data_IF_534465611861
#
_entry.id   IF_534465611861
#
_cell.length_a   1.000
_cell.length_b   1.000
_cell.length_c   1.000
_cell.angle_alpha   90.00
_cell.angle_beta   90.00
_cell.angle_gamma   90.00
#
_symmetry.space_group_name_H-M   'P 1'
#
loop_
_entity.id
_entity.type
_entity.pdbx_description
1 polymer ?
#
# COMPACT_ATOMS: atom_id res chain seq x y z
N UNK A 1 8.44 22.43 -14.18
CA UNK A 1 8.21 21.72 -14.19
C UNK A 1 7.57 21.32 -14.04
N UNK A 2 7.54 21.48 -13.93
CA UNK A 2 6.62 21.13 -13.27
C UNK A 2 6.45 19.88 -12.95
N UNK A 3 7.01 20.18 -12.83
CA UNK A 3 7.39 18.46 -11.92
C UNK A 3 6.99 17.98 -12.06
N UNK A 4 6.35 18.24 -12.67
CA UNK A 4 5.75 17.42 -11.84
C UNK A 4 5.72 16.12 -11.63
N UNK A 5 6.40 15.71 -11.25
CA UNK A 5 6.41 14.22 -11.26
C UNK A 5 4.93 13.46 -11.46
N UNK A 6 3.96 13.93 -10.81
CA UNK A 6 2.53 13.26 -10.70
C UNK A 6 2.14 12.91 -12.66
N UNK A 7 1.80 14.12 -12.50
CA UNK A 7 1.39 14.76 -13.75
C UNK A 7 2.08 14.21 -15.02
N UNK A 8 3.60 13.69 -15.14
CA UNK A 8 4.44 13.81 -15.66
C UNK A 8 4.50 11.90 -16.55
N UNK A 9 4.95 11.37 -15.64
CA UNK A 9 4.81 10.08 -15.82
C UNK A 9 4.16 9.42 -15.72
N UNK A 10 2.71 9.46 -15.69
CA UNK A 10 2.00 8.81 -15.67
C UNK A 10 1.44 8.68 -16.98
N UNK A 11 1.66 7.04 -17.92
CA UNK A 11 1.15 7.00 -19.09
C UNK A 11 2.68 7.13 -19.73
N UNK A 12 3.55 7.98 -19.53
CA UNK A 12 4.91 7.94 -20.24
C UNK A 12 5.98 6.65 -19.93
N UNK A 13 5.67 5.43 -20.93
CA UNK A 13 6.69 4.87 -21.23
C UNK A 13 7.78 4.81 -20.82
N UNK A 14 8.61 5.78 -21.89
CA UNK A 14 10.13 6.42 -21.32
C UNK A 14 10.20 6.19 -19.40
N UNK A 15 9.34 6.87 -18.82
CA UNK A 15 9.50 7.49 -18.06
C UNK A 15 9.37 6.01 -16.73
N UNK A 16 8.72 5.11 -17.05
CA UNK A 16 8.16 3.87 -16.51
C UNK A 16 9.78 3.34 -16.97
N UNK A 17 10.33 3.04 -17.97
CA UNK A 17 11.49 2.34 -18.12
C UNK A 17 12.81 2.75 -17.34
N UNK A 18 12.99 4.47 -16.96
CA UNK A 18 13.56 4.77 -16.47
C UNK A 18 13.41 4.48 -14.80
N UNK A 19 12.28 4.15 -14.74
CA UNK A 19 12.03 3.82 -12.73
C UNK A 19 12.40 2.22 -13.24
N UNK A 20 12.19 1.71 -14.07
CA UNK A 20 12.69 0.25 -13.53
C UNK A 20 14.38 0.20 -13.71
N UNK A 21 14.77 0.96 -14.51
CA UNK A 21 16.51 0.84 -14.45
C UNK A 21 17.17 0.92 -13.15
N UNK A 22 16.40 1.73 -12.80
CA UNK A 22 16.80 2.29 -11.57
C UNK A 22 16.68 1.20 -10.47
N UNK A 23 16.37 -0.33 -10.27
CA UNK A 23 16.50 -1.31 -9.81
C UNK A 23 17.62 -2.53 -9.74
N UNK A 24 18.48 -2.88 -8.98
CA UNK A 24 19.52 -3.05 -8.69
C UNK A 24 19.85 -4.53 -9.69
N UNK A 25 20.52 -5.06 -10.57
CA UNK A 25 20.62 -6.83 -11.16
C UNK A 25 20.02 -7.44 -9.91
N UNK A 26 19.08 -8.32 -10.43
CA UNK A 26 19.14 -9.44 -9.28
C UNK A 26 17.48 -9.02 -8.88
N UNK A 27 17.12 -7.84 -8.61
CA UNK A 27 15.54 -7.18 -8.79
C UNK A 27 14.82 -6.77 -9.29
N UNK A 28 15.01 -7.37 -10.75
CA UNK A 28 13.94 -8.00 -11.81
C UNK A 28 12.53 -8.09 -11.61
N UNK A 29 12.17 -8.66 -10.86
CA UNK A 29 10.64 -8.92 -9.98
C UNK A 29 10.18 -7.66 -9.51
N UNK A 30 11.08 -7.49 -8.45
CA UNK A 30 10.72 -5.80 -7.75
C UNK A 30 10.82 -4.46 -9.01
N UNK A 31 11.19 -4.71 -9.83
CA UNK A 31 10.76 -3.60 -10.99
C UNK A 31 9.22 -3.35 -11.01
N UNK A 32 8.21 -4.64 -10.58
CA UNK A 32 6.60 -4.69 -11.70
C UNK A 32 5.85 -4.54 -10.20
N UNK A 33 6.99 -3.90 -9.06
CA UNK A 33 5.93 -4.43 -7.43
C UNK A 33 4.77 -3.02 -7.68
N UNK A 34 3.95 -3.34 -7.27
CA UNK A 34 2.73 -2.37 -6.97
C UNK A 34 2.22 -2.77 -5.28
N UNK A 35 2.83 -1.17 -4.13
CA UNK A 35 2.64 -1.91 -3.16
C UNK A 35 0.68 -1.32 -2.44
N UNK A 36 0.40 -2.18 -1.92
CA UNK A 36 -0.93 -1.44 -1.40
C UNK A 36 -1.01 -1.83 0.05
N UNK A 37 -1.42 -0.64 0.53
CA UNK A 37 -1.52 -1.24 2.08
C UNK A 37 -2.86 -1.51 2.13
N UNK A 38 -3.05 -2.43 3.15
CA UNK A 38 -4.33 -3.35 3.61
C UNK A 38 -5.27 -2.10 4.01
N UNK A 39 -5.62 -1.86 5.63
CA UNK A 39 -6.41 -1.75 6.40
C UNK A 39 -6.90 -0.10 5.95
N UNK A 40 -8.21 0.19 5.68
CA UNK A 40 -8.58 1.06 4.68
C UNK A 40 -8.11 1.66 3.44
N UNK A 41 -7.83 0.40 3.01
CA UNK A 41 -7.35 0.73 1.75
C UNK A 41 -7.98 -0.56 1.12
N UNK A 42 -7.91 -2.07 1.47
CA UNK A 42 -8.58 -3.00 0.69
C UNK A 42 -9.18 -3.92 1.96
N UNK A 43 -8.83 -3.09 2.96
CA UNK A 43 -10.17 -4.32 4.29
C UNK A 43 -10.58 -2.58 5.15
N UNK A 44 -12.15 -3.29 5.28
CA UNK A 44 -12.34 -2.15 5.91
C UNK A 44 -12.07 -2.50 7.44
N UNK A 45 -11.11 -1.43 7.56
CA UNK A 45 -10.74 -1.26 9.06
C UNK A 45 -11.95 0.13 10.23
N UNK A 46 -13.00 -0.35 10.01
CA UNK A 46 -13.66 0.66 10.46
C UNK A 46 -13.86 1.00 12.58
N UNK A 47 -13.36 -0.29 12.83
CA UNK A 47 -13.38 -0.92 14.36
C UNK A 47 -11.87 -0.38 14.65
N UNK A 48 -11.08 0.11 14.21
CA UNK A 48 -9.37 0.00 14.14
C UNK A 48 -8.67 -1.45 14.37
N UNK A 49 -7.70 -1.24 15.21
CA UNK A 49 -7.66 -2.67 15.87
C UNK A 49 -8.27 -3.18 16.12
N UNK A 50 -9.24 -2.89 16.67
CA UNK A 50 -10.32 -3.95 17.60
C UNK A 50 -9.34 -5.01 18.01
N UNK A 51 -10.01 -6.51 17.81
CA UNK A 51 -9.33 -7.82 18.03
C UNK A 51 -8.16 -8.35 17.52
N UNK A 52 -7.58 -7.53 16.96
CA UNK A 52 -6.39 -8.28 15.93
C UNK A 52 -6.73 -8.85 15.00
N UNK A 53 -8.15 -9.21 14.61
CA UNK A 53 -8.53 -9.97 13.34
C UNK A 53 -8.83 -9.26 11.99
N UNK A 54 -8.63 -9.52 11.21
CA UNK A 54 -9.60 -9.00 9.66
C UNK A 54 -11.16 -9.04 9.57
N UNK A 55 -11.26 -8.09 10.18
CA UNK A 55 -13.03 -8.73 11.12
C UNK A 55 -13.65 -7.84 9.88
N UNK A 56 -13.29 -7.41 8.91
CA UNK A 56 -14.02 -6.11 7.62
C UNK A 56 -14.24 -6.33 6.49
N UNK A 57 -15.14 -6.13 5.78
CA UNK A 57 -15.27 -6.20 4.66
C UNK A 57 -14.36 -5.16 3.55
N UNK A 58 -14.47 -6.16 2.31
CA UNK A 58 -13.56 -5.08 1.06
C UNK A 58 -14.24 -3.89 1.38
N UNK A 59 -13.42 -3.08 0.86
CA UNK A 59 -13.45 -1.73 0.70
C UNK A 59 -14.12 -1.81 -0.65
N UNK A 60 -15.31 -0.91 -1.27
CA UNK A 60 -15.89 -1.39 -2.67
C UNK A 60 -14.88 -1.31 -3.80
N UNK A 61 -14.88 -1.73 -4.72
CA UNK A 61 -13.80 -2.11 -5.84
C UNK A 61 -12.51 -2.09 -5.41
N UNK A 62 -12.68 -2.74 -4.40
CA UNK A 62 -10.80 -3.46 -4.16
C UNK A 62 -10.92 -4.83 -4.55
N UNK A 63 -11.34 -5.65 -4.46
CA UNK A 63 -11.47 -7.00 -4.86
C UNK A 63 -11.16 -7.02 -6.85
N UNK A 64 -11.72 -5.58 -7.77
CA UNK A 64 -12.39 -6.16 -8.44
C UNK A 64 -10.39 -5.26 -9.33
N UNK A 65 -10.42 -4.11 -8.39
CA UNK A 65 -9.46 -3.71 -9.03
C UNK A 65 -7.77 -4.24 -8.38
N UNK A 66 -7.63 -5.39 -7.35
CA UNK A 66 -6.61 -6.53 -7.29
C UNK A 66 -6.38 -6.99 -8.26
N UNK A 67 -7.86 -7.85 -8.55
CA UNK A 67 -7.84 -8.99 -9.90
C UNK A 67 -7.20 -7.76 -11.46
N UNK A 68 -7.43 -6.85 -11.45
CA UNK A 68 -7.29 -6.24 -13.13
C UNK A 68 -5.73 -5.52 -12.65
N UNK A 69 -5.95 -5.22 -11.59
CA UNK A 69 -3.62 -4.56 -11.46
C UNK A 69 -2.75 -5.22 -12.01
N UNK A 70 -3.02 -6.96 -11.40
CA UNK A 70 -2.08 -7.65 -10.93
C UNK A 70 -2.05 -8.70 -12.60
N UNK A 71 -2.83 -8.11 -13.39
CA UNK A 71 -2.12 -8.49 -14.73
C UNK A 71 -1.14 -7.63 -15.40
N UNK A 72 -0.79 -6.96 -14.85
CA UNK A 72 0.37 -5.78 -15.36
C UNK A 72 1.43 -5.21 -14.02
N UNK A 73 0.67 -5.93 -12.46
CA UNK A 73 1.68 -5.79 -11.53
C UNK A 73 1.54 -6.67 -11.23
N UNK A 74 3.22 -6.79 -10.45
CA UNK A 74 3.11 -7.68 -9.31
C UNK A 74 2.93 -7.21 -7.20
N UNK A 75 1.96 -7.57 -7.32
CA UNK A 75 0.56 -7.30 -6.16
C UNK A 75 1.61 -7.16 -4.76
N UNK A 76 1.49 -6.33 -4.20
CA UNK A 76 2.25 -6.73 -2.60
C UNK A 76 1.71 -6.04 -1.71
N UNK A 77 0.56 -6.42 -0.35
CA UNK A 77 0.35 -6.11 0.15
C UNK A 77 1.35 -5.67 1.47
N UNK A 78 1.13 -4.20 1.93
CA UNK A 78 2.29 -3.25 3.09
C UNK A 78 1.80 -3.22 3.77
N UNK A 79 1.39 -3.66 5.38
CA UNK A 79 0.46 -3.80 6.17
C UNK A 79 1.51 -3.93 7.38
N UNK A 80 1.21 -2.98 8.68
CA UNK A 80 2.15 -3.50 10.00
C UNK A 80 1.34 -4.49 10.56
N UNK A 81 -0.07 -4.98 10.05
CA UNK A 81 -0.33 -6.67 10.71
C UNK A 81 0.70 -7.71 10.27
N UNK A 82 1.44 -7.66 9.19
CA UNK A 82 2.30 -8.68 8.83
C UNK A 82 3.70 -8.47 10.02
N UNK A 83 3.73 -7.25 10.65
CA UNK A 83 5.12 -7.51 11.81
C UNK A 83 5.22 -8.52 12.62
N UNK A 84 6.24 -9.22 12.34
CA UNK A 84 6.25 -10.58 13.26
C UNK A 84 6.56 -10.14 14.61
N UNK A 85 6.70 -9.09 15.34
CA UNK A 85 6.59 -8.78 16.63
C UNK A 85 5.08 -9.03 17.36
N UNK A 86 4.31 -9.00 16.68
CA UNK A 86 2.86 -8.71 16.91
C UNK A 86 2.45 -9.95 17.66
N UNK A 87 1.67 -10.10 18.70
CA UNK A 87 0.98 -11.14 19.77
C UNK A 87 0.09 -11.90 18.52
N UNK A 88 0.14 -12.97 18.50
CA UNK A 88 -0.79 -13.98 18.32
C UNK A 88 -2.55 -13.81 18.40
N UNK A 89 -3.15 -13.89 17.35
CA UNK A 89 -4.37 -13.91 17.37
C UNK A 89 -5.26 -15.18 17.29
N UNK A 90 -5.75 -15.98 17.91
CA UNK A 90 -6.26 -16.99 18.15
C UNK A 90 -5.15 -18.19 17.75
N UNK A 91 -3.82 -18.04 18.15
CA UNK A 91 -2.67 -18.49 17.55
C UNK A 91 -2.54 -18.45 16.20
N UNK A 92 -2.61 -17.06 15.50
CA UNK A 92 -2.27 -16.69 14.28
C UNK A 92 -1.67 -15.62 14.11
N UNK A 93 -0.83 -16.08 13.07
CA UNK A 93 0.10 -14.73 12.84
C UNK A 93 -0.50 -13.40 12.00
N UNK A 94 -0.30 -12.71 12.11
CA UNK A 94 -1.09 -10.87 11.21
C UNK A 94 -0.81 -11.45 9.65
N UNK A 95 0.24 -12.37 9.51
CA UNK A 95 0.63 -12.42 8.31
C UNK A 95 -0.54 -13.41 7.70
N UNK A 96 -0.88 -14.79 8.37
CA UNK A 96 -1.33 -15.82 8.36
C UNK A 96 -3.03 -15.03 8.41
N UNK A 97 -3.58 -14.34 9.02
CA UNK A 97 -4.96 -13.47 9.02
C UNK A 97 -5.13 -12.84 7.91
N UNK A 98 -4.02 -11.84 7.18
CA UNK A 98 -4.39 -11.33 6.31
C UNK A 98 -4.14 -12.13 5.32
N UNK A 99 -3.70 -13.35 5.35
CA UNK A 99 -3.85 -14.64 3.68
C UNK A 99 -5.33 -15.27 3.94
N UNK A 100 -5.87 -15.67 5.02
CA UNK A 100 -6.74 -15.98 4.93
C UNK A 100 -8.11 -15.27 4.78
N UNK A 101 -7.98 -14.06 5.07
CA UNK A 101 -8.75 -12.66 4.84
C UNK A 101 -9.22 -12.91 3.09
N UNK A 102 -7.66 -12.68 2.52
CA UNK A 102 -7.27 -12.64 0.66
C UNK A 102 -7.81 -13.79 0.29
N UNK A 103 -7.66 -15.28 0.54
CA UNK A 103 -8.10 -16.47 0.32
C UNK A 103 -9.82 -16.28 -0.08
N UNK A 104 -10.47 -15.53 1.27
CA UNK A 104 -11.49 -15.75 2.07
C UNK A 104 -12.69 -14.67 0.02
N UNK A 105 -12.46 -14.17 0.41
CA UNK A 105 -12.47 -13.45 -0.76
C UNK A 105 -11.87 -13.53 -2.13
N UNK A 106 -11.24 -14.26 -1.99
CA UNK A 106 -11.19 -15.16 -3.56
C UNK A 106 -9.56 -14.32 -4.42
N UNK A 107 -9.37 -13.88 -4.07
CA UNK A 107 -7.68 -12.81 -4.52
C UNK A 107 -6.52 -13.10 -4.04
N UNK A 108 -6.38 -13.88 -2.68
CA UNK A 108 -5.06 -14.77 -2.60
C UNK A 108 -4.18 -15.00 -3.97
N UNK A 109 -4.54 -15.66 -4.79
CA UNK A 109 -3.84 -15.86 -5.73
C UNK A 109 -2.89 -14.89 -6.46
N UNK A 110 -4.01 -13.48 -6.93
CA UNK A 110 -3.39 -12.42 -7.52
C UNK A 110 -2.62 -11.64 -6.49
N UNK A 111 -2.39 -12.02 -5.52
CA UNK A 111 -1.16 -11.10 -4.74
C UNK A 111 -0.29 -11.86 -4.15
N UNK A 112 1.40 -11.45 -4.62
CA UNK A 112 2.60 -12.01 -4.56
C UNK A 112 3.02 -12.56 -3.17
N UNK A 113 2.79 -11.14 -2.30
CA UNK A 113 3.50 -11.18 -0.86
C UNK A 113 3.01 -10.81 -0.25
N UNK A 114 2.77 -10.66 0.71
CA UNK A 114 2.29 -10.15 2.32
C UNK A 114 3.06 -9.55 3.43
N UNK A 115 4.10 -8.26 3.60
CA UNK A 115 4.49 -7.60 3.93
C UNK A 115 4.72 -7.04 5.33
N UNK A 116 5.38 -6.62 6.60
CA UNK A 116 5.67 -5.30 7.04
C UNK A 116 6.47 -4.35 6.84
N UNK A 117 7.53 -4.91 5.74
CA UNK A 117 8.39 -4.11 5.36
C UNK A 117 8.12 -3.38 4.03
N UNK A 118 8.62 -2.37 4.21
CA UNK A 118 8.37 -1.34 2.87
C UNK A 118 9.15 -1.85 1.64
N UNK A 119 8.41 -2.32 0.75
CA UNK A 119 8.94 -3.24 -0.87
C UNK A 119 9.66 -1.59 -1.73
N UNK A 120 10.26 -2.41 -2.30
CA UNK A 120 10.39 -1.72 -3.54
C UNK A 120 9.73 -1.86 -4.77
N UNK A 121 9.04 -0.89 -4.94
CA UNK A 121 7.82 -0.35 -5.59
C UNK A 121 7.65 0.60 -6.62
N UNK A 122 7.27 0.60 -7.96
CA UNK A 122 6.94 1.31 -8.91
C UNK A 122 6.41 2.70 -8.04
N UNK A 123 5.23 1.96 -7.31
CA UNK A 123 4.06 3.19 -6.75
C UNK A 123 3.31 2.30 -4.99
N UNK A 124 3.10 3.53 -4.38
CA UNK A 124 2.58 3.03 -3.21
C UNK A 124 1.06 3.36 -3.07
N UNK A 125 -0.06 2.29 -3.11
CA UNK A 125 -1.67 2.92 -3.11
C UNK A 125 -1.80 2.94 -1.39
N UNK A 126 -2.15 3.98 -0.99
CA UNK A 126 -1.91 3.90 1.06
C UNK A 126 -2.92 5.31 1.22
N UNK A 127 -3.65 5.11 2.16
CA UNK A 127 -4.46 5.92 2.45
C UNK A 127 -3.82 7.17 3.52
N UNK A 128 -2.78 6.61 4.00
CA UNK A 128 -1.54 7.70 5.19
C UNK A 128 -0.63 8.22 4.64
N UNK A 129 -0.55 8.33 2.70
CA UNK A 129 0.46 9.16 2.27
C UNK A 129 0.45 10.02 1.70
N UNK A 130 1.44 10.74 1.57
CA UNK A 130 1.09 12.06 1.21
C UNK A 130 2.28 12.27 -0.36
N UNK A 131 1.76 12.42 -1.02
CA UNK A 131 3.14 12.52 -2.28
C UNK A 131 3.71 13.57 -2.37
N UNK A 132 5.13 13.26 -2.59
CA UNK A 132 6.54 14.29 -2.15
C UNK A 132 6.34 14.90 -3.61
N UNK A 133 6.37 16.24 -3.84
CA UNK A 133 7.31 16.72 -4.78
C UNK A 133 8.47 17.67 -4.42
N UNK A 134 8.02 18.74 -3.33
CA UNK A 134 9.14 19.11 -2.82
C UNK A 134 8.77 20.19 -1.28
N UNK A 135 9.42 20.01 -0.89
CA UNK A 135 9.25 20.55 0.95
C UNK A 135 8.30 21.94 1.10
N UNK A 136 8.29 23.01 0.01
CA UNK A 136 7.62 23.75 -0.01
C UNK A 136 6.00 23.35 0.08
N UNK A 137 5.51 22.29 -0.69
CA UNK A 137 4.38 22.31 -1.21
C UNK A 137 4.07 20.81 0.31
N UNK A 138 5.05 20.29 0.46
CA UNK A 138 4.54 19.41 1.62
C UNK A 138 3.82 19.91 2.54
N UNK A 139 4.77 21.30 2.99
CA UNK A 139 4.47 22.38 4.41
C UNK A 139 3.22 23.02 3.86
N UNK A 140 3.03 23.31 2.74
CA UNK A 140 1.71 23.70 2.77
C UNK A 140 0.37 23.12 2.52
N UNK A 141 0.48 21.73 2.54
CA UNK A 141 -0.48 20.09 2.75
C UNK A 141 -1.62 20.97 3.61
N UNK A 142 -2.59 21.19 3.17
CA UNK A 142 -4.14 21.05 4.10
C UNK A 142 -4.07 20.09 5.48
N UNK A 143 -3.97 18.82 4.79
CA UNK A 143 -3.99 17.59 5.37
C UNK A 143 -2.58 17.81 6.24
N UNK A 144 -1.58 17.77 5.97
CA UNK A 144 -0.62 17.61 6.52
C UNK A 144 -0.73 18.85 8.31
N UNK A 145 -1.00 20.11 7.58
CA UNK A 145 -1.35 21.31 8.17
C UNK A 145 -2.65 20.95 9.59
N UNK A 146 -3.67 20.46 8.74
CA UNK A 146 -5.04 19.83 9.91
C UNK A 146 -4.13 18.82 11.16
N UNK A 147 -3.32 18.36 10.62
CA UNK A 147 -3.45 17.31 11.29
C UNK A 147 -2.16 18.09 12.32
N UNK A 148 -1.93 18.92 12.49
CA UNK A 148 -0.60 19.72 13.26
C UNK A 148 -1.40 20.24 14.35
N UNK A 149 -2.23 21.27 13.47
CA UNK A 149 -3.07 21.68 14.55
C UNK A 149 -4.04 20.94 15.34
N UNK A 150 -3.93 19.74 15.33
CA UNK A 150 -5.03 18.80 15.86
C UNK A 150 -4.16 18.97 16.94
N UNK A 151 -2.81 18.31 16.43
CA UNK A 151 -2.45 17.84 17.60
C UNK A 151 -1.50 19.00 18.78
N UNK A 152 -1.76 20.18 18.13
CA UNK A 152 -0.92 21.53 19.18
C UNK A 152 -1.69 21.52 19.62
N UNK A 153 -2.99 21.49 19.60
CA UNK A 153 -4.18 21.78 21.06
C UNK A 153 -4.27 21.04 21.77
N UNK A 154 -4.00 21.63 22.66
CA UNK A 154 -4.62 21.21 24.39
C UNK A 154 -4.82 21.68 25.39
#
# INVERSE_FOLDING_TARGET
MDGGFPQNRVGLVSEIGLMEDSFPPGFENEAKNLAIDFDGVIHNDDKGFHDGTCYGLPIPGSIEAIMSLSQTFRIIIFTAKAKPSRPLVDGKTGTQLVWEWLDRYGIASYVAEVTAEKPRALLYIDDHALSFSNWDETLQSPVLNSLRKGLNVT
#
